data_IF_757558422626
#
_entry.id   IF_757558422626
#
_cell.length_a   1.000
_cell.length_b   1.000
_cell.length_c   1.000
_cell.angle_alpha   90.00
_cell.angle_beta   90.00
_cell.angle_gamma   90.00
#
_symmetry.space_group_name_H-M   'P 1'
#
loop_
_entity.id
_entity.type
_entity.pdbx_description
1 polymer ?
#
# COMPACT_ATOMS: atom_id res chain seq x y z
N UNK A 1 -5.39 -12.38 -0.57
CA UNK A 1 -6.37 -12.30 -0.02
C UNK A 1 -6.60 -12.39 1.26
N UNK A 2 -7.06 -11.58 1.95
CA UNK A 2 -7.41 -12.17 3.31
C UNK A 2 -8.41 -12.47 3.59
N UNK A 3 -8.01 -13.44 5.23
CA UNK A 3 -9.01 -14.04 5.60
C UNK A 3 -9.63 -15.38 4.91
N UNK A 4 -8.84 -15.64 3.84
CA UNK A 4 -9.08 -16.84 2.88
C UNK A 4 -8.75 -18.29 4.29
N UNK A 5 -9.87 -18.47 4.62
CA UNK A 5 -9.60 -19.85 6.29
C UNK A 5 -9.69 -19.20 7.37
N UNK A 6 -9.75 -18.31 7.71
CA UNK A 6 -9.79 -17.11 8.94
C UNK A 6 -10.35 -16.03 9.14
N UNK A 7 -11.96 -15.92 9.13
CA UNK A 7 -12.70 -15.20 9.47
C UNK A 7 -11.96 -14.06 10.64
N UNK A 8 -11.60 -14.92 11.65
CA UNK A 8 -11.24 -13.95 12.75
C UNK A 8 -9.40 -13.01 12.42
N UNK A 9 -9.06 -13.13 11.19
CA UNK A 9 -8.12 -12.45 10.61
C UNK A 9 -8.32 -11.38 9.50
N UNK A 10 -9.93 -11.30 9.01
CA UNK A 10 -10.53 -10.32 8.27
C UNK A 10 -10.69 -8.78 9.02
N UNK A 11 -9.83 -8.57 9.82
CA UNK A 11 -10.20 -6.96 10.62
C UNK A 11 -9.03 -6.43 9.99
N UNK A 12 -9.30 -5.22 9.23
CA UNK A 12 -8.85 -4.23 8.59
C UNK A 12 -8.92 -2.93 10.02
N UNK A 13 -7.73 -3.07 10.66
CA UNK A 13 -7.96 -2.11 11.84
C UNK A 13 -6.65 -2.08 12.55
N UNK A 14 -6.46 -0.22 12.42
CA UNK A 14 -4.88 -0.09 13.00
C UNK A 14 -5.07 -0.86 14.62
N UNK A 15 -3.79 -1.33 14.18
CA UNK A 15 -3.21 -1.97 16.12
C UNK A 15 -3.24 -1.02 16.48
N UNK A 16 -2.54 0.07 16.59
CA UNK A 16 -2.39 1.07 17.57
C UNK A 16 -3.27 1.56 18.34
N UNK A 17 -4.52 1.75 17.79
CA UNK A 17 -6.00 2.12 18.12
C UNK A 17 -6.78 1.39 19.62
N UNK A 18 -6.98 1.69 20.56
CA UNK A 18 -7.59 0.80 21.47
C UNK A 18 -9.28 0.62 20.96
N UNK A 19 -9.66 -0.45 20.12
CA UNK A 19 -10.83 -0.43 19.83
C UNK A 19 -11.77 -1.25 21.51
N UNK A 20 -13.55 -0.73 21.50
CA UNK A 20 -14.14 -1.61 21.81
C UNK A 20 -14.44 -2.98 20.92
N UNK A 21 -14.92 -3.68 21.82
CA UNK A 21 -15.32 -5.30 21.28
C UNK A 21 -16.65 -5.01 20.00
N UNK A 22 -17.61 -4.00 20.65
CA UNK A 22 -18.91 -3.27 19.54
C UNK A 22 -17.85 -3.11 18.28
N UNK A 23 -17.08 -2.04 18.32
CA UNK A 23 -16.17 -1.08 17.17
C UNK A 23 -15.66 -2.49 16.45
N UNK A 24 -14.70 -3.59 16.90
CA UNK A 24 -14.06 -4.64 16.27
C UNK A 24 -15.04 -5.74 15.36
N UNK A 25 -16.79 -6.01 16.23
CA UNK A 25 -17.43 -6.16 15.40
C UNK A 25 -18.07 -5.83 14.48
N UNK A 26 -18.26 -4.12 14.35
CA UNK A 26 -18.47 -3.71 13.25
C UNK A 26 -17.92 -3.72 12.44
N UNK A 27 -16.50 -3.94 12.35
CA UNK A 27 -15.53 -3.68 11.50
C UNK A 27 -15.19 -4.55 11.00
N UNK A 28 -15.28 -5.98 11.48
CA UNK A 28 -15.42 -7.51 10.77
C UNK A 28 -16.92 -7.56 9.99
N UNK A 29 -17.95 -7.34 10.32
CA UNK A 29 -19.57 -7.51 9.84
C UNK A 29 -18.84 -6.10 8.23
N UNK A 30 -18.15 -5.23 8.65
CA UNK A 30 -18.21 -4.27 7.64
C UNK A 30 -17.28 -4.92 6.25
N UNK A 31 -16.23 -5.45 7.01
CA UNK A 31 -15.12 -5.85 6.15
C UNK A 31 -15.47 -7.12 5.50
N UNK A 32 -16.24 -8.29 5.98
CA UNK A 32 -16.63 -9.26 5.20
C UNK A 32 -17.42 -8.79 3.85
N UNK A 33 -18.65 -7.88 4.56
CA UNK A 33 -19.83 -7.45 3.75
C UNK A 33 -19.07 -6.68 2.02
N UNK A 34 -18.27 -6.04 2.34
CA UNK A 34 -17.52 -5.64 1.13
C UNK A 34 -16.32 -6.45 0.78
N UNK A 35 -15.88 -7.11 1.14
CA UNK A 35 -14.90 -7.40 0.51
C UNK A 35 -14.36 -8.11 -0.74
N UNK A 36 -16.13 -8.94 -0.96
CA UNK A 36 -16.49 -9.28 -2.51
C UNK A 36 -17.80 -8.55 -3.33
N UNK A 37 -18.12 -7.66 -3.18
CA UNK A 37 -18.81 -6.67 -4.27
C UNK A 37 -18.30 -7.04 -5.35
N UNK A 38 -19.10 -7.10 -6.54
CA UNK A 38 -19.08 -6.85 -7.96
C UNK A 38 -17.98 -6.43 -8.59
N UNK A 39 -17.52 -4.79 -7.81
CA UNK A 39 -16.31 -4.04 -8.20
C UNK A 39 -14.93 -4.71 -7.79
N UNK A 40 -15.45 -5.22 -6.62
CA UNK A 40 -13.65 -5.93 -6.24
C UNK A 40 -13.41 -7.25 -7.05
N UNK A 41 -14.29 -7.75 -7.00
CA UNK A 41 -14.38 -9.46 -7.65
C UNK A 41 -14.07 -8.92 -9.24
N UNK A 42 -14.40 -7.46 -10.09
CA UNK A 42 -14.48 -7.48 -11.38
C UNK A 42 -12.55 -7.05 -11.70
N UNK A 43 -12.12 -6.21 -10.68
CA UNK A 43 -10.72 -5.95 -10.75
C UNK A 43 -9.68 -7.16 -9.96
N UNK A 44 -10.26 -8.64 -9.59
CA UNK A 44 -9.37 -9.48 -9.29
C UNK A 44 -9.26 -10.02 -10.54
N UNK A 45 -10.46 -10.31 -11.23
CA UNK A 45 -10.73 -10.95 -12.66
C UNK A 45 -9.23 -10.03 -13.64
N UNK A 46 -9.16 -8.73 -13.46
CA UNK A 46 -8.46 -7.90 -14.30
C UNK A 46 -6.83 -7.78 -13.76
N UNK A 47 -6.59 -8.52 -12.88
CA UNK A 47 -5.03 -8.58 -11.85
C UNK A 47 -4.09 -8.95 -13.34
N UNK A 48 -4.28 -9.74 -13.64
CA UNK A 48 -2.97 -10.22 -14.71
C UNK A 48 -2.89 -9.59 -16.05
N UNK A 49 -4.06 -9.58 -16.35
CA UNK A 49 -4.21 -8.60 -17.66
C UNK A 49 -4.01 -7.03 -17.67
N UNK A 50 -4.03 -6.37 -16.12
CA UNK A 50 -3.83 -5.13 -16.30
C UNK A 50 -1.56 -5.40 -15.79
N UNK A 51 -1.72 -6.33 -14.95
CA UNK A 51 -0.15 -6.38 -14.88
C UNK A 51 0.98 -6.97 -15.69
N UNK A 52 0.39 -7.63 -17.25
CA UNK A 52 0.50 -7.56 -18.24
C UNK A 52 0.97 -6.28 -18.74
N UNK A 53 -0.01 -5.52 -19.09
CA UNK A 53 -0.17 -3.99 -19.88
C UNK A 53 0.74 -2.96 -19.07
N UNK A 54 1.18 -3.30 -17.88
CA UNK A 54 2.09 -2.14 -16.93
C UNK A 54 3.39 -2.20 -16.99
N UNK A 55 3.77 -3.93 -17.28
CA UNK A 55 4.80 -4.50 -16.62
C UNK A 55 6.20 -3.81 -17.32
N UNK A 56 6.43 -3.05 -18.20
CA UNK A 56 7.84 -1.93 -18.48
C UNK A 56 7.25 -0.82 -18.36
N UNK A 57 6.46 -0.32 -17.77
CA UNK A 57 5.92 1.29 -17.81
C UNK A 57 6.57 1.66 -16.45
N UNK A 58 6.64 2.91 -16.18
CA UNK A 58 7.04 3.79 -15.80
C UNK A 58 7.06 5.02 -15.33
N UNK A 59 6.64 5.93 -14.42
CA UNK A 59 6.44 7.68 -14.95
C UNK A 59 6.93 8.25 -15.56
N UNK A 60 6.12 8.95 -16.03
CA UNK A 60 7.26 9.71 -16.99
C UNK A 60 7.93 10.66 -15.68
N UNK A 61 9.20 11.01 -16.54
CA UNK A 61 10.46 12.03 -16.18
C UNK A 61 10.15 13.18 -15.78
N UNK A 62 8.96 13.27 -15.90
CA UNK A 62 8.42 15.04 -16.07
C UNK A 62 7.16 14.92 -14.85
N UNK A 63 7.02 13.53 -13.96
CA UNK A 63 6.28 13.61 -12.56
C UNK A 63 7.15 13.25 -11.34
N UNK A 64 7.05 13.92 -10.26
CA UNK A 64 7.56 13.75 -9.19
C UNK A 64 6.52 13.17 -8.58
N UNK A 65 6.98 11.71 -8.01
CA UNK A 65 6.69 10.45 -7.22
C UNK A 65 7.21 10.89 -5.87
N UNK A 66 7.03 10.32 -4.81
CA UNK A 66 6.88 9.86 -3.58
C UNK A 66 6.24 8.62 -3.11
N UNK A 67 7.25 7.76 -3.22
CA UNK A 67 7.03 5.83 -3.05
C UNK A 67 7.71 5.90 -1.46
N UNK A 68 6.61 5.18 -0.72
CA UNK A 68 7.08 4.43 0.49
C UNK A 68 6.51 3.06 -0.08
N UNK A 69 7.81 2.39 0.80
CA UNK A 69 7.93 0.58 0.20
C UNK A 69 8.47 -0.03 1.75
N UNK A 70 7.58 -0.90 2.12
CA UNK A 70 7.51 -1.83 3.27
C UNK A 70 8.63 -2.41 3.05
N UNK A 71 9.82 -2.43 4.21
CA UNK A 71 10.92 -3.53 4.35
C UNK A 71 10.72 -4.82 4.86
N UNK A 72 10.03 -5.35 4.82
CA UNK A 72 9.18 -6.81 5.10
C UNK A 72 9.49 -7.64 3.93
N UNK A 73 8.78 -6.68 3.15
CA UNK A 73 8.61 -7.18 1.44
C UNK A 73 9.52 -7.34 0.67
N UNK A 74 10.64 -6.13 1.06
CA UNK A 74 11.80 -6.69 0.43
C UNK A 74 12.49 -7.71 1.13
N UNK A 75 12.55 -7.96 2.28
CA UNK A 75 13.12 -9.36 3.11
C UNK A 75 12.60 -10.90 2.43
N UNK A 76 11.25 -10.65 1.87
CA UNK A 76 10.36 -11.65 1.08
C UNK A 76 10.68 -11.48 -0.36
N UNK A 77 10.79 -10.56 -0.88
CA UNK A 77 11.14 -10.46 -2.48
C UNK A 77 12.43 -9.43 -2.60
N UNK A 78 13.44 -10.04 -3.20
CA UNK A 78 14.80 -9.55 -2.95
C UNK A 78 14.66 -8.45 -4.29
N UNK A 79 13.91 -8.31 -5.41
CA UNK A 79 13.87 -7.67 -6.20
C UNK A 79 13.19 -6.19 -5.95
N UNK A 80 11.87 -6.76 -4.94
CA UNK A 80 11.31 -5.50 -4.35
C UNK A 80 11.35 -4.05 -4.48
N UNK A 81 12.83 -3.83 -3.62
CA UNK A 81 12.72 -2.78 -3.75
C UNK A 81 13.42 -1.82 -5.40
N UNK A 82 14.21 -2.95 -5.71
CA UNK A 82 15.00 -2.43 -7.30
C UNK A 82 13.79 -2.58 -8.39
N UNK A 83 12.38 -3.01 -8.38
CA UNK A 83 11.20 -3.18 -9.48
C UNK A 83 10.82 -1.54 -8.86
N UNK A 84 10.56 -0.73 -7.76
CA UNK A 84 10.03 -0.15 -7.10
C UNK A 84 10.76 1.05 -7.54
N UNK A 85 11.86 0.90 -6.92
CA UNK A 85 12.93 2.47 -7.98
C UNK A 85 12.57 2.11 -9.24
N UNK A 86 12.93 1.31 -10.31
CA UNK A 86 13.08 1.29 -11.61
C UNK A 86 11.46 2.04 -12.53
N UNK A 87 10.08 2.15 -11.65
CA UNK A 87 8.38 2.63 -11.85
C UNK A 87 8.92 4.03 -11.67
N UNK A 88 9.35 4.65 -10.80
CA UNK A 88 9.14 5.87 -10.44
C UNK A 88 10.17 6.67 -11.29
N UNK A 89 10.80 6.59 -11.92
CA UNK A 89 11.05 6.73 -13.29
C UNK A 89 12.71 8.03 -12.50
N UNK A 90 12.40 9.56 -12.51
CA UNK A 90 13.21 10.15 -12.68
C UNK A 90 13.39 10.41 -11.27
N UNK A 91 15.09 10.18 -10.64
CA UNK A 91 14.85 10.01 -8.96
C UNK A 91 16.10 11.43 -8.63
N UNK A 92 16.11 12.68 -9.67
CA UNK A 92 16.22 13.97 -9.24
C UNK A 92 14.97 14.73 -8.98
N UNK A 93 13.86 14.39 -8.83
CA UNK A 93 12.37 14.53 -8.74
C UNK A 93 11.37 13.74 -8.08
N UNK A 94 11.77 12.79 -7.78
CA UNK A 94 11.38 11.44 -7.23
C UNK A 94 11.94 10.82 -6.39
N UNK A 95 11.25 10.63 -5.09
CA UNK A 95 11.56 9.88 -3.54
C UNK A 95 10.95 8.66 -3.03
N UNK A 96 11.93 7.69 -3.12
CA UNK A 96 11.79 6.38 -2.39
C UNK A 96 12.03 6.41 -1.09
N UNK A 97 11.18 6.12 -0.12
CA UNK A 97 11.37 6.01 0.96
C UNK A 97 10.97 4.38 1.68
N UNK A 98 12.44 3.84 2.10
CA UNK A 98 12.02 2.60 2.61
C UNK A 98 11.81 2.57 4.22
N UNK A 99 10.30 1.97 4.71
CA UNK A 99 9.92 1.96 5.75
C UNK A 99 9.71 0.62 6.53
N UNK A 100 10.31 1.02 7.94
CA UNK A 100 10.07 -0.80 8.60
C UNK A 100 8.63 -0.80 8.85
N UNK A 101 8.28 -2.31 8.70
CA UNK A 101 7.44 -2.52 9.20
C UNK A 101 6.19 -3.48 7.70
N UNK A 102 5.21 -3.77 7.93
CA UNK A 102 4.68 -4.43 6.43
C UNK A 102 3.83 -3.87 5.75
N UNK A 103 2.28 -4.47 5.27
CA UNK A 103 1.90 -4.09 4.46
C UNK A 103 1.07 -2.72 4.58
N UNK A 104 0.27 -2.71 5.76
CA UNK A 104 0.06 -1.17 6.13
C UNK A 104 0.68 -0.37 6.70
N UNK A 105 1.42 0.56 6.14
CA UNK A 105 2.47 1.33 6.50
C UNK A 105 2.21 2.77 7.01
N UNK A 106 0.55 2.89 6.44
CA UNK A 106 -0.19 3.99 6.73
C UNK A 106 -0.43 3.80 8.53
N UNK A 107 -0.59 3.21 8.78
CA UNK A 107 -1.18 2.84 10.64
C UNK A 107 0.21 2.51 11.41
N UNK A 108 1.18 1.67 11.50
CA UNK A 108 2.37 1.78 11.92
C UNK A 108 3.45 3.00 11.47
N UNK A 109 3.32 3.98 10.21
CA UNK A 109 4.55 4.69 10.20
C UNK A 109 3.91 6.20 9.90
N UNK A 110 2.43 6.36 10.29
CA UNK A 110 2.15 7.88 9.82
C UNK A 110 2.44 9.02 10.08
N UNK A 111 3.27 9.46 11.36
CA UNK A 111 4.32 10.35 11.14
C UNK A 111 5.15 10.54 10.29
N UNK A 112 6.34 9.45 10.51
CA UNK A 112 7.05 9.64 8.81
C UNK A 112 6.19 9.77 7.31
N UNK A 113 5.02 9.20 7.29
CA UNK A 113 4.73 9.52 5.93
C UNK A 113 4.32 10.77 5.35
N UNK A 114 3.74 11.75 7.12
CA UNK A 114 3.09 13.02 6.84
C UNK A 114 4.55 14.08 6.92
N UNK A 115 5.61 13.57 7.72
CA UNK A 115 6.84 14.41 7.16
C UNK A 115 7.03 14.73 5.92
N UNK A 116 6.95 13.27 4.87
CA UNK A 116 7.64 13.00 4.30
C UNK A 116 7.24 13.48 2.94
N UNK A 117 5.44 13.57 2.87
CA UNK A 117 4.56 14.03 2.11
C UNK A 117 4.82 15.70 2.56
N UNK A 118 4.94 16.34 3.37
CA UNK A 118 4.92 17.82 3.53
C UNK A 118 6.19 18.03 2.79
N UNK A 119 7.32 17.53 3.65
CA UNK A 119 8.54 17.89 2.99
C UNK A 119 9.09 17.94 1.21
N UNK A 120 7.95 17.12 0.50
CA UNK A 120 7.80 16.71 -0.86
C UNK A 120 7.04 17.76 -1.58
N UNK A 121 6.30 18.29 -0.80
CA UNK A 121 5.47 19.58 -1.85
C UNK A 121 6.18 20.67 -1.61
N UNK A 122 6.80 20.78 -0.23
CA UNK A 122 7.38 22.06 -0.17
C UNK A 122 8.77 22.33 -1.25
N UNK A 123 9.18 21.09 -1.61
CA UNK A 123 9.83 20.80 -2.90
C UNK A 123 9.51 21.23 -4.11
N UNK A 124 8.00 21.16 -4.65
CA UNK A 124 7.03 22.09 -5.57
C UNK A 124 7.11 23.17 -5.59
N UNK A 125 7.37 24.35 -4.58
CA UNK A 125 6.62 25.10 -4.52
C UNK A 125 8.07 26.26 -4.36
#
# INVERSE_FOLDING_TARGET
>A
MLSLGDPQKAIYADPEYTYSEEELEVFKILTIDTSYNATIMNELKCVEKNLAAVREMKFPDSVSVLSFVAKENCEMFPDWEKLHRDVIGNMDISKMVLLEGGHYLHFSCKDTLVINIIDQIKIEE
#
